data_IF_263026829802
#
_entry.id   IF_263026829802
#
_cell.length_a   1.000
_cell.length_b   1.000
_cell.length_c   1.000
_cell.angle_alpha   90.00
_cell.angle_beta   90.00
_cell.angle_gamma   90.00
#
_symmetry.space_group_name_H-M   'P 1'
#
loop_
_entity.id
_entity.type
_entity.pdbx_description
1 polymer ?
#
# COMPACT_ATOMS: atom_id res chain seq x y z
N UNK A 1 2.56 -30.53 8.86
CA UNK A 1 3.44 -30.07 7.56
C UNK A 1 2.68 -28.73 7.61
N UNK A 2 3.04 -27.30 7.62
CA UNK A 2 1.66 -26.35 7.54
C UNK A 2 2.25 -26.10 6.15
N UNK A 3 0.80 -26.40 5.25
CA UNK A 3 1.33 -25.42 3.64
C UNK A 3 1.82 -24.18 3.74
N UNK A 4 2.89 -23.81 3.15
CA UNK A 4 2.94 -22.47 2.74
C UNK A 4 2.04 -21.87 2.05
N UNK A 5 1.06 -21.22 2.67
CA UNK A 5 0.17 -20.40 2.21
C UNK A 5 1.02 -19.32 0.96
N UNK A 6 0.46 -19.70 -0.48
CA UNK A 6 1.21 -18.26 -1.34
C UNK A 6 0.34 -17.54 -1.37
N UNK A 7 1.28 -15.72 -0.91
CA UNK A 7 1.26 -15.15 -1.06
C UNK A 7 0.31 -13.82 -2.26
N UNK A 8 -0.47 -13.78 -2.20
CA UNK A 8 -1.32 -12.63 -3.63
C UNK A 8 -0.08 -11.94 -3.74
N UNK A 9 -0.31 -11.65 -5.46
CA UNK A 9 0.85 -10.46 -5.52
C UNK A 9 0.08 -9.68 -6.58
N UNK A 10 0.07 -8.21 -6.26
CA UNK A 10 -0.23 -7.21 -7.27
C UNK A 10 0.08 -7.43 -8.69
N UNK A 11 -0.77 -7.30 -9.71
CA UNK A 11 -1.01 -7.77 -11.11
C UNK A 11 0.06 -6.88 -11.76
N UNK A 12 0.23 -5.48 -11.05
CA UNK A 12 0.51 -4.04 -11.62
C UNK A 12 1.90 -4.10 -10.86
N UNK A 13 1.97 -4.00 -9.80
CA UNK A 13 3.69 -3.72 -9.39
C UNK A 13 4.45 -4.46 -8.87
N UNK A 14 3.64 -6.13 -9.26
CA UNK A 14 4.01 -7.41 -8.58
C UNK A 14 4.57 -7.46 -6.98
N UNK A 15 4.41 -6.26 -5.85
CA UNK A 15 4.29 -6.74 -4.51
C UNK A 15 3.15 -7.45 -3.86
N UNK A 16 3.56 -7.91 -2.73
CA UNK A 16 2.88 -8.82 -1.99
C UNK A 16 1.32 -8.27 -1.56
N UNK A 17 0.00 -8.26 -2.04
CA UNK A 17 -1.51 -7.45 -1.35
C UNK A 17 -1.58 -8.72 0.31
N UNK A 18 -1.63 -7.99 1.39
CA UNK A 18 -2.79 -8.45 2.16
C UNK A 18 -3.93 -7.74 2.37
N UNK A 19 -5.00 -8.58 2.85
CA UNK A 19 -6.22 -8.04 2.72
C UNK A 19 -7.14 -7.20 1.50
N UNK A 20 -6.84 -8.14 0.38
CA UNK A 20 -6.96 -7.80 -0.96
C UNK A 20 -9.17 -7.43 -0.33
N UNK A 21 -9.12 -5.99 -1.24
CA UNK A 21 -10.06 -5.91 -1.82
C UNK A 21 -10.31 -5.91 -3.14
N UNK A 22 -11.15 -6.42 -3.75
CA UNK A 22 -11.53 -6.75 -5.20
C UNK A 22 -11.64 -5.33 -5.74
N UNK A 23 -11.33 -5.23 -6.87
CA UNK A 23 -11.71 -3.90 -7.89
C UNK A 23 -12.90 -3.56 -8.38
N UNK A 24 -13.91 -4.18 -8.27
CA UNK A 24 -15.10 -4.11 -7.64
C UNK A 24 -16.01 -3.15 -6.73
N UNK A 25 -15.55 -3.84 -5.55
CA UNK A 25 -15.48 -3.04 -4.24
C UNK A 25 -14.83 -1.75 -4.45
N UNK A 26 -13.65 -1.49 -4.93
CA UNK A 26 -13.27 -0.22 -5.27
C UNK A 26 -13.70 0.77 -6.03
N UNK A 27 -13.82 0.49 -7.28
CA UNK A 27 -15.08 0.81 -7.92
C UNK A 27 -16.24 0.77 -7.26
N UNK A 28 -16.97 0.45 -6.78
CA UNK A 28 -18.10 0.85 -6.50
C UNK A 28 -17.96 1.89 -5.05
N UNK A 29 -17.08 1.87 -4.24
CA UNK A 29 -16.57 3.11 -3.38
C UNK A 29 -16.41 4.58 -4.35
N UNK A 30 -15.56 4.08 -5.08
CA UNK A 30 -15.12 5.27 -6.70
C UNK A 30 -16.51 5.54 -6.99
N UNK A 31 -17.19 4.78 -7.47
CA UNK A 31 -18.50 5.31 -8.34
C UNK A 31 -19.67 6.06 -7.31
N UNK A 32 -19.71 5.70 -6.35
CA UNK A 32 -20.60 6.74 -5.12
C UNK A 32 -19.91 7.84 -4.95
N UNK A 33 -18.47 7.98 -4.65
CA UNK A 33 -17.62 9.33 -5.04
C UNK A 33 -18.22 10.03 -5.73
N UNK A 34 -17.73 9.55 -7.52
CA UNK A 34 -18.51 10.18 -8.48
C UNK A 34 -19.70 10.57 -8.77
N UNK A 35 -20.44 9.78 -8.17
CA UNK A 35 -22.26 10.03 -7.64
C UNK A 35 -22.50 11.54 -7.49
N UNK A 36 -21.57 11.65 -6.12
CA UNK A 36 -21.57 12.63 -5.55
C UNK A 36 -21.32 13.88 -6.00
N UNK A 37 -19.79 13.84 -6.35
CA UNK A 37 -18.58 15.04 -7.30
C UNK A 37 -19.02 15.57 -8.65
N UNK A 38 -18.79 14.10 -9.45
CA UNK A 38 -18.77 14.54 -10.67
C UNK A 38 -19.81 13.62 -11.77
N UNK A 39 -21.11 13.50 -11.57
CA UNK A 39 -21.91 12.05 -11.93
C UNK A 39 -21.87 12.02 -13.36
N UNK A 40 -21.52 12.97 -13.99
CA UNK A 40 -21.51 13.32 -15.65
C UNK A 40 -20.04 12.27 -16.21
N UNK A 41 -18.76 11.86 -15.79
CA UNK A 41 -18.39 11.34 -15.54
C UNK A 41 -18.20 9.72 -15.61
N UNK A 42 -19.24 9.52 -14.47
CA UNK A 42 -19.38 7.80 -14.24
C UNK A 42 -19.29 7.06 -15.40
N UNK A 43 -19.50 7.26 -16.40
CA UNK A 43 -19.84 6.44 -17.38
C UNK A 43 -18.58 6.31 -18.16
N UNK A 44 -17.87 7.19 -18.39
CA UNK A 44 -16.37 6.48 -18.88
C UNK A 44 -15.11 5.80 -18.03
N UNK A 45 -15.69 6.33 -16.22
CA UNK A 45 -14.68 5.99 -15.49
C UNK A 45 -15.02 4.30 -15.06
N UNK A 46 -16.32 4.18 -15.39
CA UNK A 46 -16.72 2.45 -15.46
C UNK A 46 -16.26 1.97 -16.62
N UNK A 47 -16.16 2.42 -17.87
CA UNK A 47 -15.51 2.07 -18.85
C UNK A 47 -14.52 1.76 -18.73
N UNK A 48 -13.48 2.57 -18.02
CA UNK A 48 -11.59 2.49 -17.88
C UNK A 48 -12.13 1.16 -16.84
N UNK A 49 -12.70 0.82 -15.74
CA UNK A 49 -12.85 0.00 -14.95
C UNK A 49 -12.95 -1.16 -15.62
N UNK A 50 -13.74 -2.11 -16.79
CA UNK A 50 -14.17 -2.50 -17.35
C UNK A 50 -12.80 -2.96 -18.36
N UNK A 51 -12.25 -1.77 -18.50
CA UNK A 51 -11.32 -2.21 -19.78
C UNK A 51 -10.06 -2.73 -18.59
N UNK A 52 -9.71 -1.77 -17.69
CA UNK A 52 -8.40 -2.52 -16.37
C UNK A 52 -8.86 -3.66 -15.90
N UNK A 53 -10.05 -4.44 -15.99
CA UNK A 53 -10.57 -5.99 -15.24
C UNK A 53 -10.34 -6.81 -16.44
N UNK A 54 -10.77 -6.29 -17.56
CA UNK A 54 -10.84 -7.07 -18.41
C UNK A 54 -9.19 -7.66 -19.65
N UNK A 55 -8.01 -6.23 -18.78
CA UNK A 55 -6.72 -6.55 -19.45
C UNK A 55 -6.22 -7.66 -19.19
N UNK A 56 -6.46 -7.98 -17.76
CA UNK A 56 -5.60 -9.21 -17.27
C UNK A 56 -6.21 -10.22 -17.39
N UNK A 57 -5.71 -11.70 -18.01
CA UNK A 57 -6.21 -13.08 -18.15
C UNK A 57 -6.41 -13.31 -16.80
N UNK A 58 -7.77 -14.52 -16.08
CA UNK A 58 -7.55 -14.90 -14.92
C UNK A 58 -6.15 -15.89 -15.29
N UNK A 59 -5.94 -15.83 -14.04
CA UNK A 59 -4.69 -16.88 -13.38
C UNK A 59 -5.15 -17.32 -12.44
N UNK A 60 -4.99 -19.21 -12.18
CA UNK A 60 -5.59 -19.94 -11.36
C UNK A 60 -4.72 -19.97 -9.84
N UNK A 61 -3.32 -19.48 -10.57
CA UNK A 61 -2.30 -19.26 -9.18
C UNK A 61 -2.01 -17.58 -8.52
N UNK A 62 -3.03 -16.84 -8.89
CA UNK A 62 -3.08 -15.70 -8.14
C UNK A 62 -4.47 -15.21 -7.77
N UNK A 63 -5.12 -16.11 -6.61
CA UNK A 63 -6.34 -15.66 -6.26
C UNK A 63 -6.48 -15.33 -4.39
N UNK A 64 -7.39 -14.49 -4.68
CA UNK A 64 -7.22 -14.09 -3.18
C UNK A 64 -8.45 -13.73 -2.43
N UNK A 65 -9.57 -13.97 -1.39
CA UNK A 65 -10.54 -13.67 -1.14
C UNK A 65 -11.20 -12.30 -0.69
N UNK A 66 -12.04 -11.38 -1.51
CA UNK A 66 -11.73 -10.13 -1.00
C UNK A 66 -12.51 -10.02 0.33
N UNK A 67 -11.59 -9.20 1.26
CA UNK A 67 -12.02 -8.94 2.68
C UNK A 67 -13.67 -8.68 2.88
N UNK A 68 -13.78 -7.61 1.60
CA UNK A 68 -15.22 -6.75 1.93
C UNK A 68 -16.58 -7.77 1.66
N UNK A 69 -16.34 -8.03 0.50
CA UNK A 69 -18.02 -8.96 -0.25
C UNK A 69 -17.57 -10.45 -0.41
N UNK A 70 -16.46 -10.77 0.42
CA UNK A 70 -16.51 -12.43 0.48
C UNK A 70 -15.96 -13.88 -0.94
N UNK A 71 -16.12 -12.56 -1.76
CA UNK A 71 -15.97 -12.91 -3.04
C UNK A 71 -14.34 -13.80 -3.48
N UNK A 72 -14.17 -15.02 -4.15
CA UNK A 72 -12.71 -14.78 -4.73
C UNK A 72 -12.44 -13.98 -6.07
N UNK A 73 -11.23 -13.10 -5.82
CA UNK A 73 -10.99 -13.07 -7.43
C UNK A 73 -9.70 -13.74 -7.76
N UNK A 74 -9.76 -13.59 -9.32
CA UNK A 74 -8.46 -13.86 -9.66
C UNK A 74 -7.52 -12.40 -10.40
N UNK A 75 -7.96 -11.05 -9.90
CA UNK A 75 -7.37 -10.35 -10.58
C UNK A 75 -7.01 -9.27 -9.18
N UNK A 76 -6.37 -9.98 -8.68
CA UNK A 76 -5.57 -9.24 -7.66
C UNK A 76 -4.98 -8.07 -8.01
N UNK A 77 -4.90 -6.69 -7.40
CA UNK A 77 -4.74 -5.28 -7.25
C UNK A 77 -4.52 -5.10 -6.51
N UNK A 78 -3.72 -4.06 -5.78
CA UNK A 78 -3.41 -3.60 -4.40
C UNK A 78 -4.40 -2.22 -4.72
N UNK A 79 -4.31 -1.41 -3.54
CA UNK A 79 -5.66 -0.35 -3.95
C UNK A 79 -4.94 1.11 -4.34
N UNK A 80 -3.56 0.91 -4.24
CA UNK A 80 -2.78 1.66 -4.82
C UNK A 80 -2.85 2.24 -6.10
N UNK A 81 -2.65 1.03 -7.11
CA UNK A 81 -1.99 0.65 -8.22
C UNK A 81 -3.45 1.28 -9.12
N UNK A 82 -4.61 0.30 -8.35
CA UNK A 82 -6.04 0.02 -8.82
C UNK A 82 -6.31 1.95 -8.78
N UNK A 83 -6.62 2.49 -8.00
CA UNK A 83 -6.88 4.18 -7.88
C UNK A 83 -5.68 5.04 -8.90
N UNK A 84 -4.81 4.74 -9.13
CA UNK A 84 -3.46 5.00 -9.86
C UNK A 84 -3.92 5.04 -11.09
N UNK A 85 -4.27 3.77 -11.75
CA UNK A 85 -4.64 3.64 -13.07
C UNK A 85 -6.32 4.64 -13.34
N UNK A 86 -6.87 4.67 -12.44
CA UNK A 86 -8.52 5.08 -12.70
C UNK A 86 -8.01 6.86 -12.70
N UNK A 87 -7.15 7.12 -11.46
CA UNK A 87 -6.48 8.45 -11.52
C UNK A 87 -6.33 9.19 -12.91
N UNK A 88 -5.16 8.36 -13.43
CA UNK A 88 -4.74 8.70 -14.97
C UNK A 88 -6.37 8.50 -15.79
N UNK A 89 -6.41 7.62 -16.05
CA UNK A 89 -8.39 8.08 -17.31
C UNK A 89 -9.10 8.86 -16.57
N UNK A 90 -9.21 9.20 -15.35
CA UNK A 90 -9.88 10.45 -14.89
C UNK A 90 -9.16 12.08 -15.05
N UNK A 91 -8.11 11.63 -15.15
CA UNK A 91 -7.10 13.18 -15.85
C UNK A 91 -7.30 13.58 -16.85
N UNK A 92 -7.23 12.63 -17.39
CA UNK A 92 -7.54 12.90 -19.04
C UNK A 92 -8.78 13.20 -19.46
N UNK A 93 -10.06 13.04 -18.72
CA UNK A 93 -11.60 13.46 -19.00
C UNK A 93 -11.37 15.02 -18.22
N UNK A 94 -11.10 14.96 -17.22
CA UNK A 94 -11.65 16.21 -15.83
C UNK A 94 -10.39 15.94 -14.97
N UNK A 95 -9.45 17.26 -15.10
CA UNK A 95 -8.17 17.15 -14.36
C UNK A 95 -8.64 17.47 -13.22
N UNK A 96 -9.52 18.46 -12.80
CA UNK A 96 -10.18 18.94 -11.56
C UNK A 96 -10.87 17.92 -10.71
N UNK A 97 -11.68 16.68 -11.15
CA UNK A 97 -12.01 15.95 -10.37
C UNK A 97 -10.64 14.76 -10.19
N UNK A 98 -10.14 14.90 -10.63
CA UNK A 98 -8.63 14.47 -10.74
C UNK A 98 -8.18 14.06 -9.75
N UNK A 99 -7.65 15.93 -9.48
CA UNK A 99 -7.09 16.50 -8.16
C UNK A 99 -7.67 16.46 -7.21
N UNK A 100 -9.11 15.84 -7.09
CA UNK A 100 -9.98 16.09 -5.90
C UNK A 100 -9.99 14.72 -5.44
N UNK A 101 -9.90 13.97 -6.23
CA UNK A 101 -9.58 12.24 -5.92
C UNK A 101 -8.55 12.11 -5.29
N UNK A 102 -7.31 12.38 -5.62
CA UNK A 102 -5.87 12.81 -5.05
C UNK A 102 -5.88 13.05 -3.32
N UNK A 103 -6.79 14.40 -3.37
CA UNK A 103 -7.00 15.00 -2.09
C UNK A 103 -8.07 14.36 -1.17
N UNK A 104 -8.71 13.82 -1.38
CA UNK A 104 -9.92 13.00 -1.03
C UNK A 104 -9.10 11.18 0.20
N UNK A 105 -8.24 11.08 -1.05
CA UNK A 105 -7.88 9.60 -0.67
C UNK A 105 -6.30 9.57 0.27
N UNK A 106 -6.67 11.10 0.07
CA UNK A 106 -4.59 11.07 0.39
C UNK A 106 -3.32 10.45 -0.32
N UNK A 107 -3.52 9.93 -1.82
CA UNK A 107 -2.45 9.47 -2.37
C UNK A 107 -1.78 10.69 -3.34
N UNK A 108 -0.29 10.31 -2.59
CA UNK A 108 0.77 10.50 -3.86
C UNK A 108 1.23 9.96 -5.18
N UNK A 109 0.49 10.01 -6.06
CA UNK A 109 0.57 9.43 -7.06
C UNK A 109 1.83 10.21 -8.03
N UNK A 110 1.95 11.29 -8.22
CA UNK A 110 2.89 12.56 -8.65
C UNK A 110 4.44 12.66 -7.75
N UNK A 111 4.35 11.82 -6.61
CA UNK A 111 5.40 12.37 -5.93
C UNK A 111 5.94 13.98 -5.53
N UNK A 112 5.01 14.45 -5.72
CA UNK A 112 4.75 15.97 -5.03
C UNK A 112 4.19 16.37 -3.36
N UNK A 113 3.68 15.34 -2.74
CA UNK A 113 3.85 14.79 -1.52
C UNK A 113 3.94 16.17 -1.11
N UNK A 114 1.97 16.01 -0.53
CA UNK A 114 1.44 16.07 0.95
C UNK A 114 2.46 16.04 1.82
N UNK A 115 3.44 15.27 1.76
CA UNK A 115 4.60 14.40 2.71
C UNK A 115 5.71 15.79 3.11
N UNK A 116 5.13 16.52 2.43
CA UNK A 116 6.64 18.14 3.27
C UNK A 116 6.24 19.11 3.79
N UNK A 117 4.87 18.73 4.77
CA UNK A 117 4.55 19.46 5.70
C UNK A 117 4.02 18.87 6.84
N UNK A 118 3.22 17.31 6.90
CA UNK A 118 3.77 16.66 7.86
C UNK A 118 4.39 15.85 8.65
N UNK A 119 4.97 16.13 9.94
CA UNK A 119 5.91 15.38 10.24
C UNK A 119 5.26 13.83 10.12
N UNK A 120 5.87 13.18 9.49
CA UNK A 120 5.65 11.87 9.23
C UNK A 120 6.19 11.21 10.67
N UNK A 121 4.93 10.67 11.42
CA UNK A 121 5.42 9.11 12.24
C UNK A 121 4.46 8.35 11.54
N UNK A 122 5.32 7.44 10.58
CA UNK A 122 4.33 6.23 9.78
C UNK A 122 3.79 5.55 11.00
N UNK A 123 2.64 5.08 11.15
CA UNK A 123 2.01 4.16 11.39
C UNK A 123 3.01 2.61 11.26
N UNK A 124 4.14 2.47 11.75
CA UNK A 124 5.02 1.28 11.81
C UNK A 124 5.38 0.32 10.35
N UNK A 125 5.28 0.95 9.19
CA UNK A 125 6.03 0.31 8.10
C UNK A 125 6.96 0.99 7.59
N UNK A 126 8.23 0.81 8.77
CA UNK A 126 9.75 0.99 8.25
C UNK A 126 9.67 -0.64 7.59
N UNK A 127 10.04 -0.42 6.52
CA UNK A 127 10.77 -1.64 5.75
C UNK A 127 12.02 -1.76 6.25
N UNK A 128 11.69 -2.49 7.24
CA UNK A 128 13.06 -3.93 8.06
C UNK A 128 13.47 -4.60 7.37
N UNK A 129 14.61 -4.79 6.91
CA UNK A 129 15.30 -5.93 6.48
C UNK A 129 15.36 -6.61 7.82
N UNK A 130 14.62 -7.51 8.32
CA UNK A 130 15.09 -8.31 8.93
C UNK A 130 15.49 -9.51 8.46
N UNK A 131 17.01 -8.84 8.79
CA UNK A 131 17.92 -10.57 8.83
C UNK A 131 18.31 -11.53 10.41
N UNK A 132 18.51 -12.43 10.07
CA UNK A 132 18.94 -13.49 11.10
C UNK A 132 20.37 -13.16 11.46
N UNK A 133 21.15 -12.71 12.58
CA UNK A 133 22.22 -12.94 12.60
C UNK A 133 22.96 -12.67 14.35
N UNK A 134 24.28 -11.81 14.28
CA UNK A 134 24.89 -11.87 15.67
C UNK A 134 24.66 -9.94 15.29
N UNK A 135 24.11 -9.46 16.31
CA UNK A 135 23.84 -8.21 16.74
C UNK A 135 25.43 -6.88 16.94
N UNK A 136 25.43 -5.92 15.76
CA UNK A 136 26.63 -5.67 16.12
C UNK A 136 26.92 -4.66 17.66
N UNK A 137 26.15 -4.52 18.10
CA UNK A 137 26.03 -3.75 19.74
C UNK A 137 26.38 -4.86 20.41
N UNK A 138 25.68 -5.49 20.84
CA UNK A 138 25.76 -6.80 22.05
C UNK A 138 26.34 -7.68 21.54
N UNK A 139 26.63 -8.50 20.66
CA UNK A 139 27.74 -9.46 20.11
C UNK A 139 26.63 -10.82 19.81
N UNK A 140 25.16 -10.72 20.50
CA UNK A 140 24.14 -11.79 20.68
C UNK A 140 23.75 -12.05 19.32
N UNK A 141 23.40 -13.50 18.95
CA UNK A 141 22.29 -13.80 18.17
C UNK A 141 21.45 -13.43 17.97
N UNK A 142 20.52 -12.81 17.35
CA UNK A 142 19.18 -12.27 17.31
C UNK A 142 18.19 -12.69 16.11
N UNK A 143 16.98 -13.23 15.60
CA UNK A 143 16.44 -13.83 15.02
C UNK A 143 15.64 -12.51 13.84
N UNK A 144 15.97 -11.40 14.98
CA UNK A 144 15.12 -10.05 14.50
C UNK A 144 16.54 -8.72 14.49
N UNK A 145 16.89 -8.97 13.53
CA UNK A 145 17.93 -7.19 13.56
C UNK A 145 17.43 -6.49 12.48
N UNK A 146 17.55 -5.23 12.89
CA UNK A 146 17.13 -3.88 12.30
C UNK A 146 17.99 -3.26 11.84
N UNK A 147 17.84 -3.02 10.70
CA UNK A 147 19.66 -1.77 10.07
C UNK A 147 18.84 -0.57 10.63
N UNK A 148 20.40 0.01 11.64
CA UNK A 148 20.17 1.42 12.06
C UNK A 148 21.34 2.16 11.99
N UNK A 149 21.24 3.10 11.36
CA UNK A 149 22.50 4.25 11.21
C UNK A 149 23.51 3.24 10.11
N UNK A 150 23.30 2.43 9.49
CA UNK A 150 24.31 1.34 9.00
C UNK A 150 25.08 0.23 9.40
N UNK A 151 24.35 0.00 10.38
CA UNK A 151 24.66 -0.95 11.52
C UNK A 151 23.67 -2.12 11.69
N UNK A 152 23.27 -3.17 12.30
CA UNK A 152 22.69 -4.67 12.05
C UNK A 152 22.12 -4.51 13.74
N UNK A 153 21.46 -4.32 14.38
CA UNK A 153 21.22 -3.89 15.38
C UNK A 153 19.87 -5.13 15.98
N UNK A 154 19.87 -5.80 16.99
CA UNK A 154 18.58 -6.44 18.10
C UNK A 154 17.83 -5.22 18.43
N UNK A 155 16.34 -5.81 19.07
CA UNK A 155 15.85 -5.00 19.49
C UNK A 155 15.99 -4.00 20.87
N UNK A 156 16.26 -5.24 21.34
CA UNK A 156 16.68 -4.86 22.81
C UNK A 156 18.07 -3.76 22.93
N UNK A 157 18.66 -3.71 22.01
CA UNK A 157 19.83 -2.66 21.36
C UNK A 157 18.88 -1.67 21.32
N UNK A 158 18.55 -1.55 20.28
CA UNK A 158 17.50 0.15 19.74
C UNK A 158 16.46 0.44 20.76
N UNK A 159 15.80 -0.09 21.51
CA UNK A 159 14.88 -0.17 22.68
C UNK A 159 16.07 0.79 23.58
N UNK A 160 17.28 0.47 24.23
CA UNK A 160 18.29 1.14 25.16
C UNK A 160 19.11 2.62 24.29
N UNK A 161 19.15 2.43 23.28
CA UNK A 161 19.42 3.72 22.54
C UNK A 161 18.13 5.35 22.52
N UNK A 162 17.12 4.32 22.08
CA UNK A 162 16.03 5.31 22.36
C UNK A 162 15.52 6.31 23.75
N UNK A 163 15.79 5.47 24.73
CA UNK A 163 16.23 5.74 26.09
C UNK A 163 17.29 6.79 26.50
N UNK A 164 18.81 6.89 25.95
CA UNK A 164 19.55 7.71 26.08
C UNK A 164 19.68 8.87 25.21
N UNK A 165 18.96 9.02 24.13
CA UNK A 165 18.36 9.85 23.11
C UNK A 165 17.37 10.86 23.63
N UNK A 166 16.17 10.68 24.69
CA UNK A 166 15.10 11.15 24.77
C UNK A 166 16.22 11.13 26.44
N UNK A 167 17.02 11.23 26.83
CA UNK A 167 18.00 11.94 28.05
C UNK A 167 19.10 12.85 27.49
N UNK A 168 19.89 12.43 26.29
CA UNK A 168 20.96 13.28 26.19
C UNK A 168 20.26 14.68 25.53
N UNK A 169 19.06 14.73 25.23
CA UNK A 169 18.59 15.75 24.31
C UNK A 169 17.04 16.09 24.61
N UNK A 170 16.49 15.93 25.93
CA UNK A 170 15.65 16.18 26.32
C UNK A 170 15.51 16.90 27.87
N UNK A 171 16.03 18.18 27.48
CA UNK A 171 15.94 19.26 28.23
C UNK A 171 15.54 20.81 27.63
#
# INVERSE_FOLDING_TARGET
MVGLEEIPVCRMCLEPVFYSICTDCLFRDLNRWLEDKAPFIAIEVMEAHDGLTHSFPDSEDNVEMCVRCRETTHNVMCPYCYIREIYHELRMIDEVTAEELLQDFNFDFEGNGYFGELPWSPIGFTHVRASHGTCETCGNDSDRLLEWGGHFMCTGCLEGEEEYWKLAHGG
#
